data_IF_970670525473
#
_entry.id   IF_970670525473
#
_cell.length_a   1.000
_cell.length_b   1.000
_cell.length_c   1.000
_cell.angle_alpha   90.00
_cell.angle_beta   90.00
_cell.angle_gamma   90.00
#
_symmetry.space_group_name_H-M   'P 1'
#
loop_
_entity.id
_entity.type
_entity.pdbx_description
1 polymer ?
#
# COMPACT_ATOMS: atom_id res chain seq x y z
N UNK A 1 35.11 21.26 15.35
CA UNK A 1 34.08 20.41 15.78
C UNK A 1 34.16 19.03 14.58
N UNK A 2 34.05 18.10 15.45
CA UNK A 2 34.41 17.12 14.15
C UNK A 2 33.09 16.38 13.80
N UNK A 3 32.73 15.53 12.89
CA UNK A 3 31.53 14.88 12.35
C UNK A 3 30.54 14.52 13.06
N UNK A 4 30.89 13.69 14.25
CA UNK A 4 30.23 13.58 15.12
C UNK A 4 29.64 14.90 16.47
N UNK A 5 30.40 15.57 16.52
CA UNK A 5 30.18 16.95 17.10
C UNK A 5 29.12 17.23 16.64
N UNK A 6 29.22 18.02 15.20
CA UNK A 6 28.11 18.44 14.69
C UNK A 6 26.95 17.57 14.54
N UNK A 7 27.19 16.31 14.02
CA UNK A 7 26.15 15.55 14.63
C UNK A 7 24.81 15.67 15.82
N UNK A 8 25.95 15.72 17.11
CA UNK A 8 25.29 15.74 18.49
C UNK A 8 24.42 16.78 18.57
N UNK A 9 25.09 17.52 17.94
CA UNK A 9 24.50 19.04 17.82
C UNK A 9 23.04 18.95 17.41
N UNK A 10 23.08 18.46 15.72
CA UNK A 10 21.61 18.52 15.41
C UNK A 10 20.99 17.75 16.00
N UNK A 11 21.77 16.01 16.22
CA UNK A 11 20.28 15.75 17.42
C UNK A 11 19.92 15.76 18.48
N UNK A 12 20.58 17.28 19.23
CA UNK A 12 20.26 17.68 20.52
C UNK A 12 19.00 18.52 19.84
N UNK A 13 19.17 19.31 18.91
CA UNK A 13 18.33 20.33 18.41
C UNK A 13 16.54 19.62 17.72
N UNK A 14 16.81 18.46 17.26
CA UNK A 14 15.71 17.70 16.39
C UNK A 14 15.29 17.24 17.53
N UNK A 15 16.15 16.49 18.30
CA UNK A 15 14.60 15.77 19.92
C UNK A 15 14.16 16.91 20.92
N UNK A 16 14.42 18.33 20.32
CA UNK A 16 13.31 19.08 21.33
C UNK A 16 11.99 19.10 20.84
N UNK A 17 12.41 18.91 19.42
CA UNK A 17 10.72 19.47 18.26
C UNK A 17 10.13 18.16 17.86
N UNK A 18 10.95 17.05 17.75
CA UNK A 18 10.06 16.22 16.64
C UNK A 18 9.04 15.91 17.50
N UNK A 19 8.79 15.49 19.01
CA UNK A 19 7.63 15.12 19.22
C UNK A 19 6.45 15.78 19.45
N UNK A 20 6.36 17.28 18.98
CA UNK A 20 5.48 18.64 18.77
C UNK A 20 5.18 18.40 17.37
N UNK A 21 6.56 17.95 16.24
CA UNK A 21 6.38 18.47 14.83
C UNK A 21 7.25 17.39 14.28
N UNK A 22 6.45 15.91 13.83
CA UNK A 22 7.40 14.58 13.74
C UNK A 22 7.97 14.81 11.81
N UNK A 23 7.87 16.30 11.49
CA UNK A 23 8.16 17.24 10.32
C UNK A 23 9.24 18.10 10.24
N UNK A 24 9.89 18.20 11.66
CA UNK A 24 10.78 19.24 12.08
C UNK A 24 11.84 19.02 11.27
N UNK A 25 12.96 20.34 10.83
CA UNK A 25 13.92 20.56 10.42
C UNK A 25 14.94 21.14 11.24
N UNK A 26 14.83 21.11 12.64
CA UNK A 26 15.39 21.77 13.51
C UNK A 26 16.64 20.50 13.51
N UNK A 27 17.83 21.28 13.55
CA UNK A 27 19.16 20.92 13.54
C UNK A 27 19.93 20.56 11.94
N UNK A 28 19.00 20.92 10.82
CA UNK A 28 19.41 20.70 9.88
C UNK A 28 20.74 20.92 9.10
N UNK A 29 21.02 22.53 9.48
CA UNK A 29 22.13 22.94 9.31
C UNK A 29 23.26 22.43 9.71
N UNK A 30 23.43 21.43 11.25
CA UNK A 30 24.31 20.82 11.75
C UNK A 30 24.72 19.29 11.54
N UNK A 31 23.48 18.56 10.89
CA UNK A 31 23.20 17.88 9.77
C UNK A 31 23.78 17.68 8.79
N UNK A 32 23.66 18.84 7.45
CA UNK A 32 24.44 18.92 6.41
C UNK A 32 26.24 19.14 6.87
N UNK A 33 26.43 19.96 7.66
CA UNK A 33 27.91 20.33 7.64
C UNK A 33 28.09 18.93 8.17
N UNK A 34 28.20 17.81 9.49
CA UNK A 34 28.31 16.66 9.84
C UNK A 34 28.74 15.42 8.69
N UNK A 35 27.79 15.28 7.49
CA UNK A 35 28.02 14.65 6.62
C UNK A 35 28.60 15.36 5.36
N UNK A 36 28.94 16.57 5.09
CA UNK A 36 29.55 16.78 4.46
C UNK A 36 31.33 16.88 4.78
N UNK A 37 31.53 16.81 5.86
CA UNK A 37 32.54 16.71 7.05
C UNK A 37 33.09 14.77 7.08
N UNK A 38 31.85 14.06 6.84
CA UNK A 38 31.89 12.50 6.78
C UNK A 38 30.68 12.04 5.84
N UNK A 39 30.82 11.93 4.80
CA UNK A 39 29.68 11.55 3.98
C UNK A 39 30.07 9.89 4.03
N UNK A 40 30.45 8.80 4.40
CA UNK A 40 30.93 7.68 4.79
C UNK A 40 29.38 6.89 5.55
N UNK A 41 28.62 7.20 6.29
CA UNK A 41 27.35 6.26 6.97
C UNK A 41 26.32 6.82 6.37
N UNK A 42 25.98 5.97 5.72
CA UNK A 42 24.86 5.55 4.76
C UNK A 42 23.39 6.10 5.50
N UNK A 43 23.33 5.59 6.98
CA UNK A 43 22.36 6.06 7.92
C UNK A 43 22.14 7.79 8.18
N UNK A 44 23.11 8.22 8.19
CA UNK A 44 23.27 10.05 8.51
C UNK A 44 22.69 10.21 6.80
N UNK A 45 23.60 9.98 5.71
CA UNK A 45 22.87 10.48 4.17
C UNK A 45 21.15 9.97 4.11
N UNK A 46 20.85 8.60 4.65
CA UNK A 46 19.44 8.25 4.73
C UNK A 46 18.39 9.91 5.63
N UNK A 47 19.23 9.76 6.94
CA UNK A 47 18.34 10.54 7.62
C UNK A 47 18.50 12.43 7.25
N UNK A 48 19.37 12.65 6.63
CA UNK A 48 19.52 14.11 6.34
C UNK A 48 18.25 13.83 5.25
N UNK A 49 18.64 13.10 4.03
CA UNK A 49 17.66 13.10 2.66
C UNK A 49 16.11 12.93 2.88
N UNK A 50 15.54 12.90 4.05
CA UNK A 50 14.53 12.76 5.03
C UNK A 50 14.54 14.07 5.26
N UNK A 51 15.17 14.75 6.03
CA UNK A 51 15.07 16.02 6.33
C UNK A 51 15.38 17.63 5.39
N UNK A 52 15.89 17.38 4.64
CA UNK A 52 15.80 18.25 3.09
C UNK A 52 14.56 17.80 2.30
N UNK A 53 13.69 16.66 2.23
CA UNK A 53 12.27 16.39 2.08
C UNK A 53 11.88 17.32 2.42
N UNK A 54 11.47 17.27 3.95
CA UNK A 54 10.72 17.82 5.03
C UNK A 54 10.79 19.61 4.55
N UNK A 55 11.89 19.90 4.35
CA UNK A 55 12.08 21.65 4.06
C UNK A 55 12.34 22.16 2.70
N UNK A 56 11.78 21.31 2.44
CA UNK A 56 11.59 21.27 0.74
C UNK A 56 12.54 21.56 -0.42
N UNK A 57 13.77 20.78 0.23
CA UNK A 57 14.97 20.98 -0.60
C UNK A 57 15.14 19.58 -1.46
N UNK A 58 13.87 19.15 -2.38
CA UNK A 58 13.50 17.68 -2.67
C UNK A 58 14.83 17.80 -4.26
N UNK A 59 15.40 18.81 -4.68
CA UNK A 59 16.45 18.41 -5.59
C UNK A 59 17.54 17.63 -4.72
N UNK A 60 18.22 18.28 -3.46
CA UNK A 60 18.83 17.94 -2.55
C UNK A 60 18.91 16.28 -2.02
N UNK A 61 17.47 16.50 -1.38
CA UNK A 61 17.19 14.69 -1.15
C UNK A 61 17.38 13.94 -1.61
N UNK A 62 16.95 14.13 -2.93
CA UNK A 62 17.26 13.07 -4.44
C UNK A 62 18.46 12.70 -4.40
N UNK A 63 19.53 13.75 -4.87
CA UNK A 63 21.11 13.16 -4.17
C UNK A 63 21.36 12.59 -2.92
N UNK A 64 20.98 12.86 -2.18
CA UNK A 64 21.35 12.09 -0.67
C UNK A 64 20.73 10.51 -1.09
N UNK A 65 19.71 10.31 -1.45
CA UNK A 65 19.26 8.94 -1.40
C UNK A 65 19.76 8.56 -2.82
N UNK A 66 20.25 8.81 -3.66
CA UNK A 66 21.27 8.45 -4.38
C UNK A 66 22.45 7.71 -3.89
N UNK A 67 23.03 8.85 -3.41
CA UNK A 67 24.48 8.02 -2.66
C UNK A 67 24.19 6.90 -1.32
N UNK A 68 23.11 6.93 -0.77
CA UNK A 68 22.78 5.92 0.11
C UNK A 68 22.49 4.92 -1.08
N UNK A 69 22.29 4.68 -1.87
CA UNK A 69 21.88 3.32 -2.78
C UNK A 69 23.43 2.96 -3.03
N UNK A 70 24.36 3.68 -3.64
CA UNK A 70 25.51 3.88 -4.17
C UNK A 70 26.54 3.26 -2.74
N UNK A 71 26.11 3.43 -1.53
CA UNK A 71 27.16 3.53 -0.38
C UNK A 71 26.45 1.51 -0.16
N UNK A 72 25.07 1.44 -0.31
CA UNK A 72 24.75 0.11 0.40
C UNK A 72 23.78 -0.12 -0.93
N UNK A 73 24.10 -0.97 -1.95
CA UNK A 73 23.52 -1.42 -3.16
C UNK A 73 22.82 -2.67 -3.08
N UNK A 74 23.01 -3.07 -2.00
CA UNK A 74 22.12 -4.40 -1.36
C UNK A 74 21.23 -3.92 -0.51
N UNK A 75 20.91 -2.99 -0.16
CA UNK A 75 20.00 -2.67 0.99
C UNK A 75 18.82 -1.99 0.41
N UNK A 76 17.47 -2.40 0.68
CA UNK A 76 16.37 -2.39 0.05
C UNK A 76 15.69 -0.36 0.41
N UNK A 77 16.55 -0.16 1.49
CA UNK A 77 15.76 1.18 1.92
C UNK A 77 15.87 2.65 1.20
N UNK A 78 17.14 2.32 0.69
CA UNK A 78 17.63 3.68 -0.23
C UNK A 78 16.64 3.68 -1.76
N UNK A 79 16.87 2.67 -2.12
CA UNK A 79 15.53 2.38 -3.05
C UNK A 79 14.28 2.33 -3.33
N UNK A 80 13.65 1.94 -1.71
CA UNK A 80 12.35 2.44 -1.84
C UNK A 80 11.98 3.81 -1.40
N UNK A 81 12.79 4.45 -0.55
CA UNK A 81 12.82 5.54 -0.22
C UNK A 81 12.78 6.62 -1.59
N UNK A 82 13.41 6.46 -2.49
CA UNK A 82 13.69 7.24 -4.06
C UNK A 82 12.81 6.73 -4.58
N UNK A 83 11.99 5.67 -4.95
CA UNK A 83 10.78 5.39 -5.75
C UNK A 83 9.69 5.96 -4.98
N UNK A 84 9.50 5.93 -3.91
CA UNK A 84 8.59 6.81 -3.66
C UNK A 84 8.25 8.18 -3.78
N UNK A 85 10.01 8.66 -3.36
CA UNK A 85 9.49 9.96 -3.74
C UNK A 85 9.63 10.61 -4.95
N UNK A 86 10.20 9.85 -6.02
CA UNK A 86 10.20 9.88 -7.29
C UNK A 86 8.37 9.94 -7.73
N UNK A 87 7.68 9.15 -7.15
CA UNK A 87 6.11 8.83 -7.64
C UNK A 87 5.48 9.70 -7.18
N UNK A 88 5.77 10.12 -5.46
CA UNK A 88 5.09 11.61 -5.25
C UNK A 88 5.43 12.91 -6.07
N UNK A 89 6.45 12.71 -6.68
CA UNK A 89 7.04 14.07 -8.13
C UNK A 89 6.05 14.02 -9.33
N UNK A 90 5.23 12.77 -9.35
CA UNK A 90 5.40 12.16 -11.03
C UNK A 90 6.18 11.70 -11.47
N UNK A 91 6.97 11.69 -11.40
CA UNK A 91 8.38 10.87 -12.10
C UNK A 91 7.67 9.22 -11.93
N UNK A 92 7.46 8.98 -12.36
CA UNK A 92 7.00 7.10 -12.45
C UNK A 92 8.02 6.40 -12.91
N UNK A 93 8.21 7.19 -14.64
CA UNK A 93 9.22 6.23 -15.36
C UNK A 93 10.31 6.40 -14.99
N UNK A 94 10.92 7.36 -13.52
CA UNK A 94 12.36 6.88 -12.93
C UNK A 94 11.83 6.26 -11.91
N UNK A 95 11.04 6.38 -11.27
CA UNK A 95 10.60 5.38 -10.13
C UNK A 95 10.87 3.83 -10.68
N UNK A 96 10.16 3.74 -11.99
CA UNK A 96 10.49 2.40 -12.19
C UNK A 96 12.13 2.12 -12.32
N UNK A 97 12.85 2.95 -13.30
CA UNK A 97 13.71 2.47 -13.79
C UNK A 97 15.19 2.58 -12.22
N UNK A 98 15.03 3.02 -11.12
CA UNK A 98 15.71 2.51 -9.74
C UNK A 98 14.44 1.12 -9.19
N UNK A 99 13.62 1.40 -9.12
CA UNK A 99 13.16 -0.43 -9.41
C UNK A 99 13.70 -1.18 -9.72
N UNK A 100 13.98 -1.41 -11.06
CA UNK A 100 14.71 -2.20 -12.34
C UNK A 100 16.15 -2.14 -11.56
N UNK A 101 16.66 -1.11 -10.96
CA UNK A 101 18.12 -1.61 -10.31
C UNK A 101 17.88 -1.93 -8.88
N UNK A 102 17.40 -1.79 -8.13
CA UNK A 102 16.79 -2.38 -7.23
C UNK A 102 17.04 -4.24 -7.66
N UNK A 103 15.94 -4.94 -8.20
CA UNK A 103 15.69 -6.02 -8.90
C UNK A 103 16.93 -6.46 -9.69
N UNK A 104 17.90 -5.65 -10.05
CA UNK A 104 19.26 -6.37 -10.54
C UNK A 104 20.23 -6.07 -9.25
N UNK A 105 19.81 -5.43 -8.42
CA UNK A 105 21.22 -5.69 -7.21
C UNK A 105 20.48 -6.67 -6.35
N UNK A 106 19.08 -7.22 -6.60
CA UNK A 106 18.43 -8.13 -5.71
C UNK A 106 18.05 -7.61 -3.84
N UNK A 107 18.25 -6.48 -4.15
CA UNK A 107 17.89 -5.53 -2.99
C UNK A 107 16.68 -5.48 -2.26
N UNK A 108 15.50 -5.11 -3.05
CA UNK A 108 13.96 -5.63 -2.63
C UNK A 108 13.19 -6.45 -3.54
N UNK A 109 12.95 -6.10 -4.29
CA UNK A 109 11.16 -6.17 -5.64
C UNK A 109 12.06 -7.41 -5.89
N UNK A 110 11.36 -8.53 -6.62
CA UNK A 110 11.47 -9.13 -7.51
C UNK A 110 10.96 -8.82 -9.22
N UNK A 111 10.38 -7.83 -9.70
CA UNK A 111 10.18 -6.89 -10.85
C UNK A 111 10.02 -5.64 -10.42
N UNK A 112 9.89 -4.79 -11.58
CA UNK A 112 10.29 -3.17 -11.63
C UNK A 112 9.22 -2.73 -11.75
N UNK A 113 7.62 -3.29 -12.03
CA UNK A 113 6.70 -3.18 -11.70
C UNK A 113 6.13 -3.55 -10.67
N UNK A 114 6.54 -4.27 -10.26
CA UNK A 114 6.17 -4.99 -8.67
C UNK A 114 6.97 -4.24 -7.28
N UNK A 115 6.13 -3.30 -6.72
CA UNK A 115 6.85 -2.33 -5.64
C UNK A 115 6.06 -2.01 -4.26
N UNK A 116 5.51 -2.92 -3.77
CA UNK A 116 4.97 -2.74 -2.26
C UNK A 116 6.01 -2.49 -1.54
N UNK A 117 5.62 -1.52 -0.70
CA UNK A 117 6.79 -1.36 0.54
C UNK A 117 6.68 -2.40 1.58
N UNK A 118 5.74 -3.41 1.52
CA UNK A 118 6.05 -4.95 2.17
C UNK A 118 6.16 -6.02 0.90
N UNK A 119 7.50 -6.34 0.69
CA UNK A 119 7.62 -7.16 0.06
C UNK A 119 8.04 -8.07 0.88
N UNK A 120 7.48 -9.55 0.60
CA UNK A 120 7.54 -10.94 1.16
C UNK A 120 8.76 -12.39 0.06
N UNK A 121 9.53 -12.24 0.09
CA UNK A 121 10.11 -12.88 -0.73
C UNK A 121 9.97 -14.08 -0.67
N UNK A 122 10.46 -14.96 -2.00
CA UNK A 122 10.00 -16.25 -2.27
C UNK A 122 8.93 -16.67 -2.93
N UNK A 123 7.99 -15.33 -2.46
CA UNK A 123 6.89 -16.03 -3.73
C UNK A 123 6.74 -15.92 -4.75
N UNK A 124 5.72 -16.02 -5.79
CA UNK A 124 5.99 -16.06 -7.38
C UNK A 124 5.45 -14.96 -7.32
N UNK A 125 5.95 -14.21 -8.28
CA UNK A 125 5.87 -12.40 -8.45
C UNK A 125 5.64 -12.55 -10.13
N UNK A 126 4.10 -12.71 -10.19
CA UNK A 126 3.30 -12.83 -11.80
C UNK A 126 2.22 -11.22 -11.91
N UNK A 127 2.42 -10.44 -12.89
CA UNK A 127 0.93 -9.88 -13.09
C UNK A 127 -0.05 -10.27 -12.92
N UNK A 128 -0.46 -11.30 -13.63
CA UNK A 128 -1.92 -11.97 -13.90
C UNK A 128 -1.60 -13.80 -13.60
N UNK A 129 -2.45 -13.96 -13.29
CA UNK A 129 -2.75 -15.57 -12.91
C UNK A 129 -3.84 -16.38 -13.93
N UNK A 130 -3.58 -17.41 -13.91
CA UNK A 130 -4.85 -17.74 -14.93
C UNK A 130 -5.77 -18.54 -14.14
N UNK A 131 -6.82 -18.57 -14.75
CA UNK A 131 -8.39 -18.73 -13.99
C UNK A 131 -7.89 -20.51 -13.39
N UNK A 132 -7.30 -21.19 -14.05
CA UNK A 132 -6.97 -22.70 -13.83
C UNK A 132 -6.23 -23.11 -12.55
N UNK A 133 -5.73 -22.26 -11.92
CA UNK A 133 -4.76 -21.51 -11.18
C UNK A 133 -5.18 -21.57 -9.70
N UNK A 134 -6.83 -21.51 -10.18
CA UNK A 134 -7.74 -21.28 -8.57
C UNK A 134 -9.14 -22.38 -8.83
N UNK A 135 -9.10 -23.05 -8.55
CA UNK A 135 -10.41 -24.29 -8.72
C UNK A 135 -11.64 -23.64 -8.57
N UNK A 136 -11.81 -23.34 -7.23
CA UNK A 136 -12.64 -22.17 -6.85
C UNK A 136 -13.69 -21.36 -7.38
N UNK A 137 -12.86 -21.00 -8.72
CA UNK A 137 -13.13 -19.71 -9.51
C UNK A 137 -14.55 -20.37 -10.05
N UNK A 138 -14.97 -21.68 -10.92
CA UNK A 138 -15.03 -22.16 -11.22
C UNK A 138 -16.97 -22.10 -10.51
N UNK A 139 -16.81 -22.24 -9.46
CA UNK A 139 -17.82 -22.43 -8.40
C UNK A 139 -18.52 -20.15 -8.35
N UNK A 140 -17.29 -19.99 -8.04
CA UNK A 140 -18.06 -18.28 -8.28
C UNK A 140 -18.50 -17.89 -9.44
N UNK A 141 -18.21 -18.13 -10.28
CA UNK A 141 -18.86 -18.24 -11.60
C UNK A 141 -19.77 -18.70 -11.58
N UNK A 142 -20.08 -19.67 -11.21
CA UNK A 142 -21.49 -20.77 -11.05
C UNK A 142 -22.91 -19.64 -10.33
N UNK A 143 -22.26 -19.38 -9.37
CA UNK A 143 -22.90 -18.22 -8.65
C UNK A 143 -23.13 -17.34 -9.27
N UNK A 144 -22.90 -16.49 -10.06
CA UNK A 144 -23.29 -15.04 -10.40
C UNK A 144 -24.35 -14.92 -10.95
N UNK A 145 -25.08 -15.77 -11.32
CA UNK A 145 -26.85 -15.03 -11.18
C UNK A 145 -27.32 -14.54 -9.72
N UNK A 146 -27.08 -15.35 -9.16
CA UNK A 146 -27.49 -15.17 -8.10
C UNK A 146 -27.03 -13.87 -7.06
N UNK A 147 -25.70 -13.58 -7.00
CA UNK A 147 -25.03 -12.87 -6.73
C UNK A 147 -25.21 -11.31 -7.47
N UNK A 148 -25.45 -11.39 -8.98
CA UNK A 148 -25.95 -10.43 -9.71
C UNK A 148 -27.14 -9.98 -9.20
N UNK A 149 -28.52 -10.76 -8.91
CA UNK A 149 -29.40 -10.61 -8.66
C UNK A 149 -29.84 -10.00 -7.48
N UNK A 150 -29.21 -10.49 -6.38
CA UNK A 150 -28.64 -9.72 -4.77
C UNK A 150 -28.36 -8.18 -5.18
N UNK A 151 -27.70 -8.11 -5.74
CA UNK A 151 -26.81 -6.56 -5.97
C UNK A 151 -27.58 -6.08 -6.82
N UNK A 152 -28.61 -6.26 -7.80
CA UNK A 152 -29.56 -5.99 -8.38
C UNK A 152 -30.64 -5.36 -7.69
N UNK A 153 -31.31 -6.09 -6.63
CA UNK A 153 -32.35 -5.76 -5.61
C UNK A 153 -31.55 -4.31 -4.76
N UNK A 154 -30.56 -4.16 -4.37
CA UNK A 154 -29.86 -3.35 -3.95
C UNK A 154 -30.41 -1.93 -5.14
N UNK A 155 -30.73 -1.66 -5.70
CA UNK A 155 -31.04 -0.63 -6.75
C UNK A 155 -32.44 -0.29 -7.22
N UNK A 156 -33.17 -1.41 -6.67
CA UNK A 156 -34.28 -1.68 -6.83
C UNK A 156 -35.13 -1.86 -8.17
N UNK A 157 -36.21 -2.28 -8.08
CA UNK A 157 -37.15 -3.21 -8.81
C UNK A 157 -37.28 -2.87 -10.25
N UNK A 158 -36.71 -1.69 -10.57
CA UNK A 158 -36.22 -1.36 -12.13
C UNK A 158 -34.58 -1.38 -12.50
N UNK A 159 -34.70 -2.44 -12.59
CA UNK A 159 -33.14 -3.47 -12.85
C UNK A 159 -32.28 -2.28 -14.33
N UNK A 160 -32.77 -1.18 -14.49
CA UNK A 160 -32.29 -0.36 -15.32
C UNK A 160 -31.38 0.93 -14.48
N UNK A 161 -30.11 0.27 -14.33
CA UNK A 161 -29.36 1.63 -13.27
C UNK A 161 -29.04 2.57 -14.60
N UNK A 162 -29.57 2.47 -15.32
CA UNK A 162 -29.27 4.04 -16.58
C UNK A 162 -27.63 4.43 -16.48
N UNK A 163 -27.11 3.59 -16.43
CA UNK A 163 -25.69 3.72 -16.06
C UNK A 163 -24.80 4.63 -14.61
N UNK A 164 -26.04 4.87 -14.20
CA UNK A 164 -25.84 5.56 -12.87
C UNK A 164 -25.06 5.18 -11.60
N UNK A 165 -24.28 5.97 -10.98
CA UNK A 165 -23.38 5.37 -9.70
C UNK A 165 -24.62 5.00 -8.37
N UNK A 166 -24.27 3.85 -8.05
CA UNK A 166 -25.41 3.75 -6.73
C UNK A 166 -25.28 4.57 -5.61
N UNK A 167 -25.85 5.45 -5.39
CA UNK A 167 -25.82 6.86 -4.29
C UNK A 167 -25.61 6.27 -3.09
N UNK A 168 -25.96 5.25 -2.42
CA UNK A 168 -25.84 4.51 -1.61
C UNK A 168 -25.05 4.04 -0.96
N UNK A 169 -23.79 3.58 -1.74
CA UNK A 169 -22.85 3.33 -1.82
C UNK A 169 -21.89 4.49 -1.40
N UNK A 170 -20.57 3.77 -0.61
CA UNK A 170 -19.59 4.36 0.07
C UNK A 170 -18.40 5.03 -1.00
N UNK A 171 -18.44 6.53 -1.08
CA UNK A 171 -17.75 6.89 -1.99
C UNK A 171 -16.14 6.85 -1.26
N UNK A 172 -15.52 5.87 -2.24
CA UNK A 172 -14.12 5.76 -1.93
C UNK A 172 -12.99 7.69 -1.84
N UNK A 173 -12.50 7.81 -0.99
CA UNK A 173 -12.23 9.30 -0.24
C UNK A 173 -12.93 9.66 0.44
N UNK A 174 -13.91 9.27 0.96
CA UNK A 174 -14.97 9.75 2.03
C UNK A 174 -13.83 9.08 4.07
N UNK A 175 -14.36 9.40 4.71
CA UNK A 175 -14.36 9.73 5.83
C UNK A 175 -14.01 8.20 6.22
N UNK A 176 -15.48 7.29 5.69
CA UNK A 176 -15.69 5.69 5.97
C UNK A 176 -15.42 4.86 4.50
N UNK A 177 -14.47 5.32 4.06
CA UNK A 177 -14.38 4.48 2.38
C UNK A 177 -12.63 4.31 3.06
N UNK A 178 -12.27 3.44 1.88
CA UNK A 178 -10.94 3.33 2.11
C UNK A 178 -10.07 4.87 1.96
N UNK A 179 -8.51 4.80 2.16
CA UNK A 179 -7.63 5.43 2.34
C UNK A 179 -7.44 6.17 0.84
N UNK A 180 -7.90 4.86 0.20
CA UNK A 180 -7.44 5.53 -1.54
C UNK A 180 -8.17 6.14 -1.97
N UNK A 181 -8.83 7.39 -1.57
CA UNK A 181 -9.60 8.48 -2.34
C UNK A 181 -8.03 9.15 -3.25
N UNK A 182 -6.89 9.31 -3.09
CA UNK A 182 -5.89 9.93 -3.73
C UNK A 182 -5.50 9.46 -5.33
N UNK A 183 -6.02 7.89 -5.52
CA UNK A 183 -5.86 7.20 -6.49
C UNK A 183 -7.13 7.60 -7.47
N UNK A 184 -8.03 8.32 -7.04
CA UNK A 184 -9.36 9.07 -8.54
C UNK A 184 -8.68 10.02 -8.70
N UNK A 185 -8.40 9.91 -10.44
CA UNK A 185 -8.59 11.09 -10.92
C UNK A 185 -9.11 12.13 -10.87
N UNK A 186 -9.10 13.45 -10.93
CA UNK A 186 -10.09 14.45 -10.78
C UNK A 186 -11.21 14.15 -11.51
N UNK A 187 -12.63 14.51 -11.29
CA UNK A 187 -13.58 14.41 -12.35
C UNK A 187 -14.44 12.78 -12.20
N UNK A 188 -13.55 11.61 -11.04
CA UNK A 188 -13.80 10.31 -11.55
C UNK A 188 -14.66 10.30 -10.49
N UNK A 189 -15.16 8.93 -10.43
CA UNK A 189 -15.84 8.58 -8.85
C UNK A 189 -15.70 6.93 -9.18
N UNK A 190 -15.85 6.78 -7.71
CA UNK A 190 -15.92 5.18 -7.26
C UNK A 190 -16.50 5.30 -6.11
N UNK A 191 -17.49 3.97 -6.14
CA UNK A 191 -17.81 3.82 -4.73
C UNK A 191 -17.97 2.12 -3.91
N UNK A 192 -17.97 1.63 -2.90
CA UNK A 192 -17.82 0.81 -2.36
C UNK A 192 -19.06 0.25 -1.67
N UNK A 193 -19.60 -0.89 -1.81
CA UNK A 193 -20.22 -1.51 -0.65
C UNK A 193 -19.94 -2.81 0.01
N UNK A 194 -19.33 -2.53 0.72
CA UNK A 194 -18.25 -3.37 1.98
C UNK A 194 -19.57 -4.68 2.69
N UNK A 195 -19.01 -5.85 1.83
CA UNK A 195 -19.24 -7.17 2.19
C UNK A 195 -18.73 -7.59 3.27
N UNK A 196 -17.45 -7.44 3.52
CA UNK A 196 -16.12 -7.83 4.57
C UNK A 196 -14.75 -7.05 4.53
N UNK A 197 -14.92 -6.09 5.69
CA UNK A 197 -14.08 -5.37 5.17
C UNK A 197 -13.44 -5.06 7.49
N UNK A 198 -12.55 -4.97 7.85
CA UNK A 198 -12.37 -4.24 8.99
C UNK A 198 -12.37 -3.07 9.13
N UNK A 199 -12.41 -2.09 8.16
CA UNK A 199 -12.79 -0.61 8.20
C UNK A 199 -13.85 -0.16 9.27
N UNK A 200 -14.66 -0.73 9.62
CA UNK A 200 -16.19 -0.47 10.61
C UNK A 200 -15.45 -0.92 11.47
N UNK A 201 -14.97 -1.31 12.67
CA UNK A 201 -14.95 -2.32 13.58
C UNK A 201 -16.09 -2.52 14.35
N UNK A 202 -17.52 -1.82 14.08
CA UNK A 202 -18.57 -1.46 14.18
C UNK A 202 -19.20 -3.11 13.88
N UNK A 203 -18.48 -3.32 12.58
CA UNK A 203 -19.13 -4.12 11.22
C UNK A 203 -18.58 -4.94 10.78
N UNK A 204 -16.82 -5.53 11.64
CA UNK A 204 -16.29 -6.45 11.66
C UNK A 204 -16.75 -8.15 11.49
N UNK A 205 -18.16 -7.98 11.92
CA UNK A 205 -19.14 -9.79 11.10
C UNK A 205 -19.55 -8.51 10.52
N UNK A 206 -20.02 -9.92 9.45
CA UNK A 206 -20.97 -9.53 8.22
C UNK A 206 -22.21 -8.84 9.16
N UNK A 207 -22.07 -7.52 8.89
CA UNK A 207 -23.49 -6.54 9.33
C UNK A 207 -24.91 -7.80 8.95
N UNK A 208 -25.44 -7.44 9.86
CA UNK A 208 -26.81 -8.53 10.06
C UNK A 208 -27.22 -7.51 9.03
N UNK A 209 -27.22 -6.73 8.28
CA UNK A 209 -28.03 -5.87 7.03
C UNK A 209 -27.23 -6.25 6.16
N UNK A 210 -26.72 -6.36 5.98
CA UNK A 210 -25.72 -6.78 4.74
C UNK A 210 -25.85 -8.89 4.24
N UNK A 211 -25.73 -8.93 5.77
CA UNK A 211 -26.47 -10.22 5.59
C UNK A 211 -27.41 -10.85 5.19
N UNK A 212 -28.62 -9.54 5.75
CA UNK A 212 -30.18 -9.76 4.92
C UNK A 212 -30.37 -9.27 3.49
N UNK A 213 -29.19 -8.31 2.84
CA UNK A 213 -28.97 -8.26 1.79
C UNK A 213 -28.52 -9.17 0.65
N UNK A 214 -27.36 -10.25 1.29
CA UNK A 214 -26.37 -10.82 0.42
C UNK A 214 -26.35 -12.20 0.83
N UNK A 215 -27.67 -12.66 1.35
CA UNK A 215 -27.66 -13.96 1.89
C UNK A 215 -26.81 -15.13 1.13
N UNK A 216 -27.22 -15.25 -0.03
CA UNK A 216 -26.61 -16.15 -1.31
C UNK A 216 -25.03 -15.97 -1.20
N UNK A 217 -24.85 -14.64 -1.63
CA UNK A 217 -23.60 -14.38 -1.71
C UNK A 217 -22.44 -14.45 -0.40
N UNK A 218 -23.23 -14.39 0.79
CA UNK A 218 -22.29 -14.65 1.60
C UNK A 218 -22.35 -15.45 2.21
N UNK A 219 -23.27 -16.71 2.32
CA UNK A 219 -23.06 -18.10 2.69
C UNK A 219 -22.22 -18.86 1.52
N UNK A 220 -21.87 -18.68 0.13
CA UNK A 220 -20.99 -18.96 -0.81
C UNK A 220 -19.44 -18.51 -0.33
N UNK A 221 -19.31 -17.49 0.13
CA UNK A 221 -18.18 -16.59 0.25
C UNK A 221 -17.47 -17.34 1.17
N UNK A 222 -18.26 -17.38 2.99
CA UNK A 222 -18.07 -18.18 4.02
C UNK A 222 -17.86 -19.43 3.75
N UNK A 223 -18.74 -20.40 3.15
CA UNK A 223 -18.03 -21.36 2.54
C UNK A 223 -16.88 -21.82 1.49
N UNK A 224 -17.11 -21.51 0.84
CA UNK A 224 -16.04 -21.42 -0.84
C UNK A 224 -14.59 -20.41 -0.23
N UNK A 225 -14.44 -19.49 0.36
CA UNK A 225 -13.21 -18.53 0.74
C UNK A 225 -13.29 -18.14 1.96
N UNK A 226 -13.08 -19.12 3.27
CA UNK A 226 -12.91 -18.93 4.54
C UNK A 226 -11.90 -18.07 4.57
N UNK A 227 -10.77 -18.28 4.24
CA UNK A 227 -9.59 -17.37 4.39
C UNK A 227 -10.06 -15.97 4.13
N UNK A 228 -10.35 -15.90 2.44
CA UNK A 228 -10.59 -14.45 1.99
C UNK A 228 -11.28 -13.89 3.42
N UNK A 229 -12.54 -14.65 3.58
CA UNK A 229 -13.16 -13.64 4.95
C UNK A 229 -12.75 -13.85 5.94
N UNK A 230 -11.66 -14.46 6.45
CA UNK A 230 -10.83 -14.45 7.83
C UNK A 230 -9.69 -13.11 7.20
N UNK A 231 -9.15 -13.04 6.14
CA UNK A 231 -8.39 -12.13 5.98
C UNK A 231 -8.77 -10.47 5.86
N UNK A 232 -10.02 -10.32 5.33
CA UNK A 232 -11.44 -8.67 5.54
C UNK A 232 -11.46 -9.02 6.55
N UNK A 233 -11.69 -9.51 7.39
CA UNK A 233 -12.12 -9.69 9.24
C UNK A 233 -11.01 -9.01 10.20
N UNK A 234 -9.91 -9.12 9.55
CA UNK A 234 -8.67 -8.66 10.42
C UNK A 234 -8.15 -7.28 9.54
N UNK A 235 -8.85 -6.96 8.63
CA UNK A 235 -8.05 -5.63 8.08
C UNK A 235 -6.97 -5.77 7.13
N UNK A 236 -6.35 -6.84 6.66
CA UNK A 236 -5.50 -7.50 5.99
C UNK A 236 -5.79 -7.35 4.23
N UNK A 237 -7.31 -7.12 3.88
CA UNK A 237 -7.88 -7.20 2.92
C UNK A 237 -9.40 -7.32 2.76
N UNK A 238 -10.36 -7.09 1.87
CA UNK A 238 -11.25 -6.91 1.70
C UNK A 238 -12.47 -7.64 0.72
N UNK A 239 -13.66 -7.79 1.05
CA UNK A 239 -14.72 -8.47 -0.03
C UNK A 239 -15.86 -7.26 -0.75
N UNK A 240 -15.64 -6.64 -1.16
CA UNK A 240 -16.72 -5.71 -1.54
C UNK A 240 -17.08 -5.93 -3.22
N UNK A 241 -18.30 -4.96 -2.93
CA UNK A 241 -18.83 -4.71 -4.47
C UNK A 241 -17.70 -3.45 -4.85
N UNK A 242 -17.26 -3.12 -6.03
CA UNK A 242 -16.92 -1.91 -6.44
C UNK A 242 -17.31 -1.09 -8.28
N UNK A 243 -17.72 -0.10 -7.90
CA UNK A 243 -18.60 0.70 -8.73
C UNK A 243 -17.83 1.56 -9.41
N UNK A 244 -17.21 1.90 -10.43
CA UNK A 244 -16.60 2.71 -11.07
C UNK A 244 -17.09 3.33 -12.43
N UNK A 245 -17.79 5.15 -11.94
CA UNK A 245 -18.82 5.24 -13.03
C UNK A 245 -17.44 5.95 -14.73
N UNK A 246 -18.50 6.17 -15.62
CA UNK A 246 -18.36 6.37 -17.00
C UNK A 246 -16.99 7.34 -17.06
N UNK A 247 -15.75 7.59 -17.13
CA UNK A 247 -15.03 8.62 -17.34
C UNK A 247 -13.80 8.46 -16.27
N UNK A 248 -14.69 7.76 -15.14
CA UNK A 248 -13.26 7.70 -14.39
C UNK A 248 -12.00 7.05 -14.63
N UNK A 249 -10.78 7.52 -14.04
CA UNK A 249 -9.46 7.02 -13.71
C UNK A 249 -9.09 6.91 -12.39
N UNK A 250 -9.05 5.56 -12.50
CA UNK A 250 -7.80 5.21 -11.00
C UNK A 250 -6.44 5.44 -11.39
N UNK A 251 -5.38 6.23 -10.82
CA UNK A 251 -3.96 6.43 -10.94
C UNK A 251 -3.35 5.58 -11.02
N UNK A 252 -2.54 5.03 -11.25
CA UNK A 252 -1.26 4.21 -11.36
C UNK A 252 -0.40 4.13 -9.55
N UNK A 253 -0.73 2.79 -9.47
CA UNK A 253 -0.58 2.46 -7.77
C UNK A 253 -0.36 0.89 -7.55
N UNK A 254 0.54 0.23 -6.34
CA UNK A 254 0.89 -1.04 -5.49
C UNK A 254 0.16 -0.54 -5.13
N UNK A 255 -0.40 -1.75 -4.39
CA UNK A 255 -0.71 -2.43 -2.68
C UNK A 255 0.33 -2.48 -2.05
N UNK A 256 0.07 -2.73 -0.92
CA UNK A 256 1.13 -2.52 0.41
C UNK A 256 1.75 -3.82 0.59
N UNK A 257 1.52 -4.79 0.29
CA UNK A 257 2.31 -6.08 0.35
C UNK A 257 1.94 -6.88 -0.66
N UNK A 258 2.58 -7.87 -1.14
CA UNK A 258 2.36 -9.39 -2.36
C UNK A 258 1.77 -10.59 -1.34
N UNK A 259 1.24 -10.45 0.04
CA UNK A 259 1.24 -11.68 0.78
C UNK A 259 -0.18 -11.95 0.25
N UNK A 260 -1.05 -11.12 -0.78
CA UNK A 260 -1.91 -11.47 -1.16
C UNK A 260 -2.31 -11.00 -2.70
N UNK A 261 -3.55 -11.72 -3.41
CA UNK A 261 -4.12 -11.35 -4.53
C UNK A 261 -5.48 -11.29 -5.02
N UNK A 262 -6.02 -10.56 -5.92
CA UNK A 262 -7.03 -10.15 -6.56
C UNK A 262 -7.60 -10.90 -7.22
N UNK A 263 -9.11 -11.04 -6.63
CA UNK A 263 -9.77 -11.56 -7.97
C UNK A 263 -10.99 -10.93 -8.27
N UNK A 264 -11.28 -10.47 -9.65
CA UNK A 264 -12.52 -9.74 -10.19
C UNK A 264 -13.46 -10.26 -10.65
N UNK A 265 -14.73 -10.70 -9.83
CA UNK A 265 -16.23 -11.20 -10.59
C UNK A 265 -16.99 -10.18 -11.44
N UNK A 266 -16.81 -10.23 -12.72
CA UNK A 266 -17.38 -9.47 -13.70
C UNK A 266 -19.20 -9.53 -13.51
N UNK A 267 -19.43 -8.18 -12.74
CA UNK A 267 -21.04 -8.14 -12.72
C UNK A 267 -21.92 -7.14 -13.76
N UNK A 268 -20.78 -5.81 -13.82
CA UNK A 268 -21.20 -4.75 -14.86
C UNK A 268 -20.45 -4.64 -15.74
N UNK A 269 -20.06 -5.16 -16.94
CA UNK A 269 -18.86 -4.78 -17.65
C UNK A 269 -19.14 -3.89 -18.83
N UNK A 270 -19.22 -2.69 -19.34
CA UNK A 270 -19.19 -2.16 -19.51
C UNK A 270 -17.77 -2.06 -20.92
N UNK A 271 -18.21 -2.08 -21.95
CA UNK A 271 -17.49 -2.21 -23.24
C UNK A 271 -15.97 -0.49 -23.04
N UNK A 272 -15.34 -0.59 -22.82
CA UNK A 272 -14.45 0.35 -23.00
C UNK A 272 -13.92 0.63 -21.44
N UNK A 273 -14.34 -0.51 -20.44
CA UNK A 273 -13.83 -0.39 -18.83
C UNK A 273 -12.52 -1.46 -19.26
N UNK A 274 -11.09 -0.92 -18.53
CA UNK A 274 -10.00 -1.71 -18.75
C UNK A 274 -8.91 -1.83 -17.22
N UNK A 275 -8.55 -2.69 -17.08
CA UNK A 275 -7.24 -2.94 -16.35
C UNK A 275 -6.14 -3.06 -16.82
N UNK A 276 -5.21 -2.18 -16.44
CA UNK A 276 -3.47 -2.42 -16.71
C UNK A 276 -2.98 -2.83 -15.31
N UNK A 277 -2.12 -4.05 -15.23
CA UNK A 277 -1.24 -4.65 -14.04
C UNK A 277 -0.02 -4.62 -14.68
N UNK A 278 1.17 -4.18 -14.25
CA UNK A 278 1.98 -4.37 -14.90
C UNK A 278 2.37 -3.56 -16.27
N UNK A 279 3.13 -4.10 -17.25
CA UNK A 279 2.98 -3.78 -18.61
C UNK A 279 1.55 -4.41 -19.29
N UNK A 280 0.32 -5.36 -18.77
CA UNK A 280 -0.41 -5.76 -19.44
C UNK A 280 -1.82 -5.61 -19.57
N UNK A 281 -2.55 -5.37 -20.43
CA UNK A 281 -3.87 -4.72 -20.14
C UNK A 281 -5.11 -5.91 -20.19
N UNK A 282 -5.92 -5.99 -19.46
CA UNK A 282 -7.25 -6.49 -19.24
C UNK A 282 -8.46 -5.98 -19.36
N UNK A 283 -9.84 -6.63 -19.24
CA UNK A 283 -10.91 -6.34 -19.21
C UNK A 283 -11.79 -7.45 -18.63
N UNK A 284 -13.18 -6.82 -18.37
CA UNK A 284 -13.84 -7.94 -17.54
C UNK A 284 -14.77 -8.41 -18.88
N UNK A 285 -15.40 -9.73 -18.05
CA UNK A 285 -16.87 -10.10 -18.94
C UNK A 285 -17.49 -10.43 -17.55
N UNK A 286 -18.99 -10.48 -17.62
CA UNK A 286 -19.83 -10.50 -17.12
C UNK A 286 -19.87 -12.14 -16.71
N UNK A 287 -19.73 -12.42 -15.16
CA UNK A 287 -19.84 -13.25 -14.96
C UNK A 287 -18.60 -14.36 -15.05
N UNK A 288 -17.27 -13.87 -15.29
CA UNK A 288 -16.76 -14.40 -15.52
C UNK A 288 -15.00 -13.83 -14.30
N UNK A 289 -14.06 -14.30 -14.14
CA UNK A 289 -13.13 -13.86 -12.66
C UNK A 289 -12.09 -13.46 -13.71
N UNK A 290 -11.44 -12.42 -13.10
CA UNK A 290 -9.92 -12.24 -13.57
C UNK A 290 -9.38 -12.71 -11.89
N UNK A 291 -8.15 -12.89 -12.53
CA UNK A 291 -6.97 -12.84 -10.83
C UNK A 291 -5.64 -12.12 -11.46
N UNK A 292 -5.56 -11.25 -10.44
CA UNK A 292 -4.10 -10.67 -10.33
C UNK A 292 -3.74 -10.37 -9.32
N UNK A 293 -2.32 -9.94 -9.27
CA UNK A 293 -1.42 -9.41 -8.12
C UNK A 293 -1.45 -7.77 -7.93
N UNK A 294 -2.41 -7.44 -7.23
CA UNK A 294 -2.44 -5.95 -7.13
C UNK A 294 -1.07 -5.06 -6.36
N UNK A 295 -0.14 -6.05 -6.07
CA UNK A 295 1.45 -5.40 -5.29
C UNK A 295 2.21 -5.45 -7.02
N UNK A 296 1.89 -5.31 -8.16
CA UNK A 296 2.09 -4.81 -9.21
C UNK A 296 1.42 -3.59 -9.19
N UNK A 297 2.30 -2.73 -9.72
CA UNK A 297 1.86 -1.47 -10.29
C UNK A 297 0.54 -1.60 -11.36
N UNK A 298 -0.61 -1.02 -10.80
CA UNK A 298 -2.37 -1.14 -11.33
C UNK A 298 -2.66 -0.54 -11.64
N UNK A 299 -3.71 -0.17 -12.69
CA UNK A 299 -4.34 1.18 -13.35
C UNK A 299 -5.56 1.01 -14.20
N UNK A 300 -6.85 1.10 -13.30
CA UNK A 300 -8.03 1.26 -13.98
C UNK A 300 -8.71 2.47 -14.89
N UNK A 301 -9.60 2.33 -15.32
CA UNK A 301 -9.82 3.20 -16.35
C UNK A 301 -11.47 2.90 -17.10
N UNK A 302 -12.21 3.68 -16.63
CA UNK A 302 -13.79 2.84 -17.20
C UNK A 302 -14.20 4.11 -18.08
N UNK A 303 -13.54 4.05 -19.80
CA UNK A 303 -14.13 4.93 -20.63
C UNK A 303 -15.41 4.29 -21.69
N UNK A 304 -15.88 3.47 -20.58
CA UNK A 304 -17.23 3.29 -21.09
C UNK A 304 -18.51 4.80 -20.95
N UNK A 305 -19.59 3.59 -21.21
CA UNK A 305 -20.91 4.53 -21.42
C UNK A 305 -21.61 4.55 -20.16
N UNK A 306 -20.93 3.63 -19.25
CA UNK A 306 -22.13 2.67 -18.16
C UNK A 306 -20.72 2.59 -16.59
N UNK A 307 -21.37 2.65 -15.76
CA UNK A 307 -20.86 2.05 -14.64
C UNK A 307 -20.39 0.80 -14.90
N UNK A 308 -19.00 0.28 -14.28
CA UNK A 308 -18.12 -1.24 -14.22
C UNK A 308 -18.55 -1.20 -12.98
N UNK A 309 -18.83 -2.28 -12.65
CA UNK A 309 -19.58 -3.16 -10.95
C UNK A 309 -18.96 -4.34 -10.93
N UNK A 310 -17.99 -4.78 -10.24
CA UNK A 310 -16.83 -5.93 -10.04
C UNK A 310 -17.66 -6.47 -8.55
N UNK A 311 -17.66 -7.83 -7.88
CA UNK A 311 -17.22 -8.10 -6.99
C UNK A 311 -15.54 -8.34 -6.78
N UNK A 312 -15.14 -7.97 -5.85
CA UNK A 312 -13.95 -7.83 -5.63
C UNK A 312 -13.36 -8.50 -4.52
N UNK A 313 -12.36 -9.51 -4.15
CA UNK A 313 -11.77 -10.17 -3.63
C UNK A 313 -10.73 -10.50 -3.32
N UNK A 314 -10.51 -9.94 -2.16
CA UNK A 314 -9.21 -10.29 -1.83
C UNK A 314 -8.47 -11.27 -1.23
N UNK A 315 -7.80 -12.57 -1.34
CA UNK A 315 -7.23 -13.23 -1.25
C UNK A 315 -5.67 -13.90 -0.67
N UNK A 316 -5.43 -14.79 0.38
CA UNK A 316 -4.09 -14.95 0.50
C UNK A 316 -3.15 -15.70 -0.86
N UNK A 317 -1.95 -15.05 -1.02
CA UNK A 317 -1.16 -15.44 -1.95
C UNK A 317 -1.40 -17.46 -2.01
N UNK A 318 -1.73 -17.83 -3.04
CA UNK A 318 -1.68 -19.23 -3.01
C UNK A 318 -0.37 -20.04 -2.42
N UNK A 319 0.61 -19.92 -2.13
CA UNK A 319 2.18 -20.32 -2.18
C UNK A 319 2.35 -20.20 -0.56
N UNK A 320 1.12 -18.79 0.16
CA UNK A 320 1.39 -18.86 1.48
C UNK A 320 0.80 -19.53 2.49
N UNK A 321 1.23 -20.88 3.21
CA UNK A 321 0.72 -21.78 4.22
C UNK A 321 -0.40 -21.26 4.75
N UNK A 322 -1.52 -21.58 5.15
CA UNK A 322 -2.74 -20.68 6.39
C UNK A 322 -1.74 -20.48 7.69
N UNK A 323 -1.32 -21.43 8.31
CA UNK A 323 -0.17 -21.32 9.53
C UNK A 323 0.31 -20.22 9.39
N UNK A 324 0.89 -19.45 8.43
CA UNK A 324 1.86 -18.86 8.25
C UNK A 324 1.33 -17.52 7.55
N UNK A 325 -0.03 -17.40 7.12
CA UNK A 325 -0.33 -16.12 7.12
C UNK A 325 -0.09 -14.91 8.03
N UNK A 326 -0.30 -14.95 9.22
CA UNK A 326 -0.19 -13.63 9.93
C UNK A 326 1.41 -13.83 10.60
N UNK A 327 1.77 -14.21 10.70
CA UNK A 327 3.24 -14.22 11.21
C UNK A 327 4.16 -13.56 9.72
N UNK A 328 3.98 -13.98 9.00
CA UNK A 328 4.69 -13.64 7.49
C UNK A 328 4.23 -11.62 7.25
N UNK A 329 3.05 -11.93 7.68
CA UNK A 329 2.71 -10.35 7.18
C UNK A 329 3.12 -9.33 8.43
N UNK A 330 2.86 -10.03 10.03
CA UNK A 330 3.07 -9.18 11.37
C UNK A 330 4.81 -9.02 10.74
N UNK A 331 6.01 -10.47 10.87
CA UNK A 331 7.58 -9.44 9.84
C UNK A 331 7.60 -8.88 8.73
N UNK A 332 7.01 -8.54 8.09
CA UNK A 332 6.84 -7.75 6.90
C UNK A 332 6.93 -6.27 7.55
N UNK A 333 5.55 -6.20 8.23
CA UNK A 333 5.16 -5.39 8.83
C UNK A 333 6.46 -4.15 9.84
N UNK A 334 6.87 -5.28 10.77
CA UNK A 334 8.12 -4.75 11.60
C UNK A 334 9.02 -4.46 10.37
N UNK A 335 9.55 -5.00 9.99
CA UNK A 335 10.56 -4.57 9.15
C UNK A 335 10.36 -2.96 8.53
N UNK A 336 9.09 -2.99 7.68
CA UNK A 336 8.71 -1.54 6.95
C UNK A 336 8.32 -0.70 8.19
N UNK A 337 8.00 -1.29 9.29
CA UNK A 337 8.12 0.20 10.47
C UNK A 337 9.17 0.45 10.89
N UNK A 338 10.35 -0.43 11.10
CA UNK A 338 11.70 -0.36 11.50
C UNK A 338 12.51 0.49 10.67
N UNK A 339 12.12 0.39 9.55
CA UNK A 339 12.20 1.03 7.84
C UNK A 339 11.73 2.74 8.65
N UNK A 340 10.41 2.98 8.81
CA UNK A 340 9.84 4.11 8.96
C UNK A 340 10.26 4.46 10.43
N UNK A 341 10.44 3.97 11.07
CA UNK A 341 11.35 4.84 12.44
C UNK A 341 12.55 5.44 11.65
N UNK A 342 13.80 4.42 11.29
CA UNK A 342 15.04 5.56 10.52
C UNK A 342 14.49 7.18 9.98
N UNK A 343 13.36 7.29 9.11
CA UNK A 343 13.00 8.45 8.74
C UNK A 343 13.09 9.87 9.90
N UNK A 344 12.52 9.21 10.95
CA UNK A 344 11.93 10.10 12.34
C UNK A 344 13.55 9.47 13.37
N UNK A 345 14.09 9.02 13.39
CA UNK A 345 15.44 8.42 14.40
C UNK A 345 16.59 9.20 13.90
N UNK A 346 17.26 9.90 14.43
CA UNK A 346 18.47 10.63 13.82
C UNK A 346 19.33 9.27 14.46
N UNK A 347 20.39 8.82 13.23
CA UNK A 347 21.39 7.79 13.81
C UNK A 347 22.27 7.85 15.14
N UNK A 348 22.32 7.42 16.12
CA UNK A 348 23.84 8.11 17.16
C UNK A 348 24.80 6.61 17.32
N UNK A 349 26.03 6.90 16.54
CA UNK A 349 27.06 5.56 17.27
C UNK A 349 27.69 6.25 18.44
N UNK A 350 28.10 4.97 19.58
CA UNK A 350 28.44 5.35 20.77
C UNK A 350 28.95 6.53 21.26
N UNK A 351 29.52 6.99 20.35
CA UNK A 351 30.52 8.54 20.18
C UNK A 351 29.60 9.49 20.42
N UNK A 352 28.25 9.51 19.52
CA UNK A 352 27.30 10.58 19.39
C UNK A 352 26.73 10.74 20.62
N UNK A 353 26.33 8.97 21.23
CA UNK A 353 25.65 8.97 22.68
C UNK A 353 26.61 9.42 23.56
N UNK A 354 27.85 9.59 23.73
CA UNK A 354 28.39 10.10 25.22
C UNK A 354 28.48 11.57 24.95
N UNK A 355 28.69 11.93 23.33
CA UNK A 355 28.62 13.51 23.63
C UNK A 355 27.32 14.19 23.57
N UNK A 356 26.20 13.34 23.59
CA UNK A 356 24.89 13.82 24.22
C UNK A 356 24.60 13.38 25.93
N UNK A 357 25.04 12.53 26.25
CA UNK A 357 24.53 12.61 27.38
C UNK A 357 26.09 13.62 28.30
N UNK A 358 27.05 13.66 27.73
CA UNK A 358 27.75 15.12 28.18
C UNK A 358 27.31 16.59 28.44
N UNK A 359 26.64 16.56 27.20
CA UNK A 359 25.87 17.98 27.17
C UNK A 359 24.39 18.13 27.60
N UNK A 360 23.54 17.03 28.03
CA UNK A 360 22.81 17.20 29.22
C UNK A 360 22.75 17.06 30.52
N UNK A 361 24.43 16.67 31.07
CA UNK A 361 24.00 16.43 32.37
C UNK A 361 23.19 15.52 33.60
N UNK A 362 22.57 14.84 32.35
CA UNK A 362 21.92 13.64 32.94
C UNK A 362 21.69 13.04 31.61
N UNK A 363 21.11 11.32 32.21
CA UNK A 363 21.29 10.45 31.33
C UNK A 363 19.92 10.27 30.52
N UNK A 364 20.35 10.04 29.30
CA UNK A 364 19.02 10.70 28.33
C UNK A 364 18.86 8.79 28.36
N UNK A 365 17.52 8.56 29.08
CA UNK A 365 16.98 7.17 29.10
C UNK A 365 17.04 7.01 27.49
N UNK A 366 17.82 6.23 26.64
CA UNK A 366 17.14 5.38 25.36
C UNK A 366 15.96 4.37 25.56
N UNK A 367 14.33 4.94 25.88
CA UNK A 367 13.91 3.65 26.01
C UNK A 367 13.94 2.89 24.56
N UNK A 368 14.08 2.01 24.73
CA UNK A 368 13.97 0.69 23.82
C UNK A 368 12.52 0.68 24.00
N UNK A 369 12.19 0.68 22.17
CA UNK A 369 11.19 1.01 22.03
C UNK A 369 9.72 -0.50 22.56
N UNK A 370 8.90 0.13 23.11
CA UNK A 370 7.90 -0.37 23.74
C UNK A 370 7.11 -0.73 22.59
N UNK A 371 6.00 -1.70 22.45
CA UNK A 371 5.24 -1.97 21.15
C UNK A 371 4.15 -1.70 21.17
N UNK A 372 3.93 -0.25 19.82
CA UNK A 372 2.86 0.11 20.13
C UNK A 372 1.34 -0.99 20.69
N UNK A 373 0.83 -0.74 21.10
CA UNK A 373 0.08 -1.54 21.41
C UNK A 373 -1.39 -0.62 21.27
N UNK A 374 -2.65 -1.08 20.40
CA UNK A 374 -3.27 -1.09 20.01
C UNK A 374 -3.84 0.74 19.78
N UNK A 375 -4.30 1.28 18.58
CA UNK A 375 -5.87 1.44 18.20
C UNK A 375 -5.95 1.38 16.74
#
# INVERSE_FOLDING_TARGET
>A
MDADELWAQGVAQYLLEVKANPQTVAGLWAFETSVQADPSDPKRLFFLATLLYHAGRHAEAEQFYRQVIEAEPESGHGYLELVLFLESAGRRGEARRVACQAVMAGAIWADEWQRPPIFVRGLTSKPWWAREDFPWAADLEGAYPAIKAEMLELFGERGDHGGKMPQSWVRVGDERASQDGDIVAPGGEWREFLLYSAQDQSKSTANPEVLKLFPKTCELLESLLPGAVAMAKIGVGEIILSAISPGTKLTPHCASSNVRLTCHLGLVCPEGARVRVGPDLGTWEEGRCIFFDDSYEHEVVNDGNSVRIVLLIRFWHPELPAEKWLSTLNSGMEEYSAMLQRRVSPPASSRVAELLMKAEGSPVIVQKGSPLNSA
#
